data_IF_258421652783
#
_entry.id   IF_258421652783
#
_cell.length_a   1.000
_cell.length_b   1.000
_cell.length_c   1.000
_cell.angle_alpha   90.00
_cell.angle_beta   90.00
_cell.angle_gamma   90.00
#
_symmetry.space_group_name_H-M   'P 1'
#
loop_
_entity.id
_entity.type
_entity.pdbx_description
1 polymer ?
#
# COMPACT_ATOMS: atom_id res chain seq x y z
N UNK A 1 9.92 -1.79 11.09
CA UNK A 1 8.53 -1.64 9.67
C UNK A 1 8.35 -0.40 8.87
N UNK A 2 8.49 0.67 9.33
CA UNK A 2 8.14 2.24 8.05
C UNK A 2 9.79 1.86 7.71
N UNK A 3 10.66 2.02 8.16
CA UNK A 3 12.08 1.94 7.63
C UNK A 3 11.80 1.45 6.71
N UNK A 4 11.44 0.21 6.51
CA UNK A 4 11.56 -0.81 5.60
C UNK A 4 10.44 -0.72 4.52
N UNK A 5 9.56 0.07 4.77
CA UNK A 5 8.51 0.59 3.67
C UNK A 5 8.86 1.71 3.29
N UNK A 6 9.56 2.60 3.67
CA UNK A 6 10.06 3.85 3.24
C UNK A 6 11.23 3.31 2.42
N UNK A 7 12.09 2.70 2.55
CA UNK A 7 13.27 2.00 1.48
C UNK A 7 12.47 1.26 0.59
N UNK A 8 11.77 0.35 0.62
CA UNK A 8 10.84 0.20 -0.46
C UNK A 8 10.43 1.08 -1.29
N UNK A 9 9.55 2.15 -0.90
CA UNK A 9 9.08 2.89 -1.53
C UNK A 9 10.20 4.00 -2.08
N UNK A 10 10.96 4.27 -1.63
CA UNK A 10 12.34 5.12 -1.99
C UNK A 10 12.64 4.15 -3.43
N UNK A 11 13.00 2.94 -3.16
CA UNK A 11 13.37 2.11 -4.28
C UNK A 11 12.33 2.12 -5.66
N UNK A 12 11.08 2.24 -5.60
CA UNK A 12 9.92 2.07 -6.38
C UNK A 12 10.19 4.02 -6.88
N UNK A 13 10.23 4.97 -6.05
CA UNK A 13 9.63 6.44 -6.33
C UNK A 13 10.48 7.08 -6.98
N UNK A 14 12.05 6.42 -6.17
CA UNK A 14 13.42 7.12 -6.21
C UNK A 14 12.94 8.57 -4.97
N UNK A 15 11.86 9.11 -4.22
CA UNK A 15 11.66 10.01 -2.99
C UNK A 15 11.76 9.17 -1.71
N UNK A 16 12.45 9.78 -0.84
CA UNK A 16 12.48 9.27 0.14
C UNK A 16 11.29 10.26 1.59
N UNK A 17 11.01 9.36 1.98
CA UNK A 17 9.57 9.53 2.70
C UNK A 17 10.28 10.60 3.78
N UNK A 18 10.89 11.43 4.52
CA UNK A 18 11.20 11.94 5.76
C UNK A 18 10.01 11.81 6.98
N UNK A 19 9.50 11.50 6.30
CA UNK A 19 8.22 12.18 7.37
C UNK A 19 6.89 11.37 7.17
N UNK A 20 6.13 10.53 8.08
CA UNK A 20 4.85 9.84 7.41
C UNK A 20 3.51 10.76 7.49
N UNK A 21 3.63 12.05 7.59
CA UNK A 21 2.49 13.20 7.44
C UNK A 21 3.19 14.24 7.10
N UNK A 22 3.37 15.02 5.76
CA UNK A 22 3.85 16.18 5.58
C UNK A 22 2.98 17.52 6.30
N UNK A 23 3.28 19.11 6.09
CA UNK A 23 2.64 20.04 7.07
C UNK A 23 0.79 19.99 6.86
N UNK A 24 0.75 19.17 5.49
CA UNK A 24 -0.88 18.74 4.93
C UNK A 24 -1.37 18.09 5.14
N UNK A 25 -0.91 16.87 6.34
CA UNK A 25 -1.27 15.70 6.74
C UNK A 25 -1.11 14.52 5.87
N UNK A 26 -0.27 14.80 4.51
CA UNK A 26 -0.22 13.63 3.41
C UNK A 26 0.60 12.47 3.72
N UNK A 27 -0.18 11.86 3.52
CA UNK A 27 0.74 10.63 3.61
C UNK A 27 1.93 10.12 2.46
N UNK A 28 3.43 9.71 2.45
CA UNK A 28 4.05 9.81 1.65
C UNK A 28 3.50 9.22 -0.18
N UNK A 29 2.76 8.37 0.07
CA UNK A 29 1.91 7.58 -0.80
C UNK A 29 0.83 8.41 -1.94
N UNK A 30 0.66 9.21 -1.42
CA UNK A 30 -0.46 10.25 -1.97
C UNK A 30 -0.22 11.57 -1.92
N UNK A 31 1.09 12.02 -1.76
CA UNK A 31 2.08 12.81 -2.05
C UNK A 31 2.17 13.06 -3.83
N UNK A 32 1.35 13.96 -4.85
CA UNK A 32 1.70 14.41 -5.78
C UNK A 32 2.62 13.63 -6.43
N UNK A 33 4.26 13.85 -6.57
CA UNK A 33 4.71 13.32 -7.17
C UNK A 33 5.00 11.62 -6.99
N UNK A 34 5.37 11.15 -5.98
CA UNK A 34 4.92 10.04 -5.56
C UNK A 34 3.38 8.78 -6.35
N UNK A 35 2.89 9.97 -6.28
CA UNK A 35 0.71 9.45 -6.58
C UNK A 35 1.40 9.24 -8.37
N UNK A 36 2.48 10.39 -9.06
CA UNK A 36 1.92 10.46 -10.58
C UNK A 36 3.05 9.45 -10.91
N UNK A 37 3.91 8.59 -10.16
CA UNK A 37 4.92 7.34 -10.18
C UNK A 37 4.34 6.09 -10.10
N UNK A 38 3.74 6.14 -8.72
CA UNK A 38 3.04 5.21 -8.84
C UNK A 38 1.88 5.01 -9.92
N UNK A 39 1.29 5.75 -10.43
CA UNK A 39 0.31 5.65 -11.21
C UNK A 39 0.60 5.02 -12.84
N UNK A 40 1.80 5.47 -13.29
CA UNK A 40 2.44 5.26 -14.05
C UNK A 40 3.26 3.57 -14.25
N UNK A 41 3.36 3.36 -13.07
CA UNK A 41 3.88 1.97 -13.08
C UNK A 41 3.07 0.73 -12.84
N UNK A 42 1.78 1.46 -12.12
CA UNK A 42 0.51 0.45 -11.59
C UNK A 42 -0.79 1.11 -13.04
N UNK A 43 -0.55 0.40 -13.94
CA UNK A 43 -1.46 0.70 -14.98
C UNK A 43 -2.66 -0.03 -14.69
N UNK A 44 -2.82 -1.14 -13.89
CA UNK A 44 -4.21 -1.60 -13.82
C UNK A 44 -4.62 -0.79 -12.71
N UNK A 45 -5.99 -0.02 -12.32
CA UNK A 45 -6.67 -0.19 -11.49
C UNK A 45 -6.66 -0.50 -9.84
N UNK A 46 -7.04 -1.69 -10.10
CA UNK A 46 -6.98 -2.69 -9.12
C UNK A 46 -5.62 -3.23 -8.42
N UNK A 47 -4.61 -3.28 -8.82
CA UNK A 47 -3.66 -3.44 -8.83
C UNK A 47 -2.81 -2.35 -8.00
N UNK A 48 -3.14 -1.08 -8.33
CA UNK A 48 -2.89 0.32 -8.16
C UNK A 48 -3.55 0.78 -6.34
N UNK A 49 -4.92 0.16 -6.48
CA UNK A 49 -5.57 0.06 -5.09
C UNK A 49 -4.73 -0.65 -4.20
N UNK A 50 -4.72 -1.63 -4.33
CA UNK A 50 -4.16 -2.60 -3.88
C UNK A 50 -3.18 -2.11 -3.18
N UNK A 51 -1.54 -2.35 -4.16
CA UNK A 51 -0.49 -1.47 -3.19
C UNK A 51 -0.92 0.15 -2.38
N UNK A 52 -1.60 0.92 -3.01
CA UNK A 52 -2.08 1.99 -2.28
C UNK A 52 -2.64 1.52 -1.11
N UNK A 53 -3.26 0.91 -0.51
CA UNK A 53 -4.12 -0.27 0.78
C UNK A 53 -2.65 -0.58 1.54
N UNK A 54 -1.64 -1.57 0.92
CA UNK A 54 -0.56 -1.55 2.07
C UNK A 54 0.39 -0.43 2.02
N UNK A 55 0.45 0.34 1.53
CA UNK A 55 1.46 1.87 1.64
C UNK A 55 0.55 2.35 2.23
N UNK A 56 -0.80 2.06 2.98
CA UNK A 56 -1.56 3.07 3.51
C UNK A 56 -1.16 2.51 4.85
N UNK A 57 -1.19 0.93 5.22
CA UNK A 57 -0.97 0.30 6.15
C UNK A 57 0.10 0.84 6.73
N UNK A 58 1.48 0.15 5.78
CA UNK A 58 2.98 0.53 6.11
C UNK A 58 3.29 2.01 6.47
N UNK A 59 2.48 3.00 6.24
CA UNK A 59 2.53 4.69 6.65
C UNK A 59 1.83 4.83 7.76
N UNK A 60 0.83 4.09 8.62
CA UNK A 60 0.07 4.27 9.29
C UNK A 60 0.68 5.19 10.68
N UNK A 61 0.11 6.14 10.93
CA UNK A 61 0.87 6.65 12.48
C UNK A 61 0.82 5.83 13.54
N UNK A 62 -0.47 5.36 13.49
CA UNK A 62 -1.31 4.37 14.37
C UNK A 62 -0.71 3.01 14.06
N UNK A 63 0.59 2.16 15.35
CA UNK A 63 1.32 0.80 15.47
C UNK A 63 0.46 -0.08 14.97
N UNK A 64 -0.73 -0.08 15.69
CA UNK A 64 -1.55 -1.02 15.53
C UNK A 64 -2.16 -1.23 14.17
N UNK A 65 -1.84 -0.67 13.16
CA UNK A 65 -2.15 -0.66 12.26
C UNK A 65 -1.18 -1.18 11.19
N UNK A 66 -0.19 -1.16 11.39
CA UNK A 66 1.06 -1.17 10.78
C UNK A 66 1.32 -2.85 10.73
N UNK A 67 2.16 -3.32 9.66
CA UNK A 67 2.76 -4.81 9.13
C UNK A 67 3.67 -5.21 10.79
N UNK A 68 2.77 -5.90 11.55
CA UNK A 68 4.12 -6.59 12.81
C UNK A 68 5.64 -7.35 12.07
N UNK A 69 5.75 -7.37 11.51
CA UNK A 69 6.57 -8.20 10.36
C UNK A 69 7.48 -7.65 9.32
N UNK A 70 8.54 -7.91 8.67
CA UNK A 70 9.04 -7.26 7.64
C UNK A 70 8.41 -9.20 6.49
N UNK A 71 8.36 -10.23 7.14
CA UNK A 71 7.70 -10.81 5.82
C UNK A 71 6.29 -10.55 5.75
N UNK A 72 5.66 -9.76 6.39
CA UNK A 72 4.02 -9.73 6.72
C UNK A 72 3.66 -8.64 5.68
N UNK A 73 5.24 -7.54 5.29
CA UNK A 73 4.82 -6.36 4.61
C UNK A 73 5.08 -6.92 3.13
N UNK A 74 6.49 -7.81 3.18
CA UNK A 74 6.64 -8.46 2.07
C UNK A 74 5.47 -9.19 1.43
N UNK A 75 4.82 -10.16 1.96
CA UNK A 75 4.02 -10.57 0.97
C UNK A 75 2.57 -10.03 1.01
N UNK A 76 2.32 -9.13 1.90
CA UNK A 76 1.22 -8.10 1.51
C UNK A 76 1.42 -7.17 -0.28
N UNK A 77 2.81 -6.90 -0.60
CA UNK A 77 3.37 -6.23 -1.46
C UNK A 77 3.02 -7.55 -2.51
N UNK A 78 3.38 -8.39 -2.37
CA UNK A 78 3.14 -9.90 -3.36
C UNK A 78 2.36 -9.63 -3.92
N UNK A 79 1.75 -9.87 -2.77
CA UNK A 79 -0.14 -10.32 -3.21
C UNK A 79 -0.58 -9.08 -3.90
N UNK A 80 -0.82 -7.90 -3.76
CA UNK A 80 -0.54 -6.37 -3.99
C UNK A 80 -0.69 -6.60 -5.74
N UNK A 81 0.88 -7.18 -6.01
CA UNK A 81 1.25 -7.06 -6.94
C UNK A 81 1.00 -8.51 -8.10
N UNK A 82 0.34 -9.20 -7.71
CA UNK A 82 -0.37 -9.95 -8.51
C UNK A 82 -1.71 -9.58 -9.30
N UNK A 83 -1.77 -10.08 -10.13
CA UNK A 83 -3.09 -9.13 -11.24
C UNK A 83 -3.71 -10.31 -11.35
N UNK A 84 -5.38 -9.91 -10.99
CA UNK A 84 -6.43 -10.76 -10.86
C UNK A 84 -6.94 -11.91 -11.65
N UNK A 85 -5.94 -12.15 -12.87
CA UNK A 85 -6.09 -13.49 -13.50
C UNK A 85 -5.44 -14.70 -13.00
N UNK A 86 -5.01 -14.59 -11.71
CA UNK A 86 -3.96 -15.54 -10.59
C UNK A 86 -4.72 -16.03 -9.58
N UNK A 87 -5.95 -15.38 -9.50
CA UNK A 87 -6.66 -15.97 -8.42
C UNK A 87 -7.96 -15.28 -8.13
N UNK A 88 -8.77 -16.25 -8.84
CA UNK A 88 -10.65 -15.49 -8.67
C UNK A 88 -10.97 -15.82 -7.56
N UNK A 89 -10.19 -16.37 -6.69
CA UNK A 89 -10.88 -16.75 -4.73
C UNK A 89 -10.91 -15.63 -3.66
N UNK A 90 -10.85 -14.86 -3.98
CA UNK A 90 -10.14 -13.60 -2.97
C UNK A 90 -11.31 -12.72 -2.76
N UNK A 91 -12.31 -12.33 -3.68
CA UNK A 91 -12.94 -11.58 -3.83
C UNK A 91 -14.49 -11.26 -2.94
N UNK A 92 -14.62 -13.05 -2.76
CA UNK A 92 -15.64 -13.27 -1.98
C UNK A 92 -15.44 -13.14 -0.41
N UNK A 93 -14.15 -13.18 -0.20
CA UNK A 93 -13.80 -12.59 1.43
C UNK A 93 -13.54 -11.07 1.67
N UNK A 94 -13.26 -10.47 0.85
CA UNK A 94 -13.57 -8.92 0.93
C UNK A 94 -14.95 -8.70 0.97
N UNK A 95 -15.63 -9.20 0.18
CA UNK A 95 -17.35 -8.57 0.44
C UNK A 95 -18.07 -8.99 1.60
N UNK A 96 -17.57 -10.19 2.00
CA UNK A 96 -17.90 -10.64 2.78
C UNK A 96 -17.82 -9.51 4.21
N UNK A 97 -16.68 -9.20 4.51
CA UNK A 97 -16.29 -8.02 5.38
C UNK A 97 -16.93 -6.88 5.55
N UNK A 98 -17.56 -6.18 4.66
CA UNK A 98 -18.40 -5.01 3.93
C UNK A 98 -19.62 -5.08 4.56
N UNK A 99 -20.22 -6.29 4.47
CA UNK A 99 -21.44 -6.81 4.58
C UNK A 99 -21.94 -7.00 5.86
N UNK A 100 -21.00 -6.75 7.03
CA UNK A 100 -21.13 -7.29 8.45
C UNK A 100 -21.19 -6.06 9.09
N UNK A 101 -20.81 -4.23 8.41
CA UNK A 101 -21.41 -3.31 8.83
C UNK A 101 -22.93 -2.37 8.78
N UNK A 102 -23.75 -3.19 8.32
CA UNK A 102 -24.92 -2.81 7.83
C UNK A 102 -25.77 -3.31 8.65
#
# INVERSE_FOLDING_TARGET
>A
MTQLAGIFFYIVTGHEPPVLRDERDVMPHRRPEARSILDGLLVEPRQRLRVASVLHNAFATDLSRRYATAPDLISALERAMHSDQEGADGYEDLLAQVGEIS
#
